data_IF_186246541222
#
_entry.id   IF_186246541222
#
_cell.length_a   1.000
_cell.length_b   1.000
_cell.length_c   1.000
_cell.angle_alpha   90.00
_cell.angle_beta   90.00
_cell.angle_gamma   90.00
#
_symmetry.space_group_name_H-M   'P 1'
#
loop_
_entity.id
_entity.type
_entity.pdbx_description
1 polymer ?
#
# COMPACT_ATOMS: atom_id res chain seq x y z
N UNK A 1 -1.96 5.53 14.88
CA UNK A 1 -0.77 4.71 14.83
C UNK A 1 0.12 4.47 15.60
N UNK A 2 0.81 3.11 15.70
CA UNK A 2 1.65 3.37 17.53
C UNK A 2 2.91 2.84 16.90
N UNK A 3 3.33 2.19 15.78
CA UNK A 3 4.58 0.99 15.67
C UNK A 3 4.86 1.90 14.60
N UNK A 4 4.86 2.26 13.06
CA UNK A 4 5.30 3.35 12.33
C UNK A 4 6.58 3.59 12.86
N UNK A 5 6.23 4.61 13.94
CA UNK A 5 7.50 5.62 14.73
C UNK A 5 8.76 4.22 14.81
N UNK A 6 8.56 3.55 15.60
CA UNK A 6 9.48 1.86 15.72
C UNK A 6 10.00 1.44 14.83
N UNK A 7 9.09 1.30 13.33
CA UNK A 7 9.97 0.15 12.56
C UNK A 7 10.28 1.34 11.68
N UNK A 8 10.35 2.76 11.65
CA UNK A 8 11.54 3.46 10.74
C UNK A 8 12.70 3.47 11.79
N UNK A 9 12.62 3.26 13.17
CA UNK A 9 14.22 2.86 14.05
C UNK A 9 14.61 1.72 13.66
N UNK A 10 13.86 0.67 13.62
CA UNK A 10 14.33 -0.91 12.77
C UNK A 10 15.10 -0.74 11.78
N UNK A 11 13.97 -0.21 10.75
CA UNK A 11 14.77 0.22 9.13
C UNK A 11 16.22 1.14 9.36
N UNK A 12 16.02 1.99 9.50
CA UNK A 12 17.43 2.64 9.92
C UNK A 12 18.74 1.98 10.45
N UNK A 13 18.46 0.88 11.52
CA UNK A 13 19.12 0.23 11.67
C UNK A 13 19.97 -1.36 10.69
N UNK A 14 18.89 -1.27 9.59
CA UNK A 14 19.41 -2.51 8.83
C UNK A 14 19.39 -1.93 6.94
N UNK A 15 20.34 -0.93 6.69
CA UNK A 15 20.44 -0.55 5.52
C UNK A 15 20.40 -1.45 4.44
N UNK A 16 21.39 -2.60 4.75
CA UNK A 16 21.60 -3.36 3.31
C UNK A 16 20.15 -5.00 3.49
N UNK A 17 18.98 -4.55 4.39
CA UNK A 17 17.70 -5.59 4.21
C UNK A 17 16.67 -4.90 3.47
N UNK A 18 16.15 -5.45 2.68
CA UNK A 18 14.58 -5.02 1.97
C UNK A 18 13.43 -5.39 2.71
N UNK A 19 12.90 -4.47 3.15
CA UNK A 19 11.68 -4.54 4.12
C UNK A 19 10.40 -4.26 2.90
N UNK A 20 9.73 -4.70 3.15
CA UNK A 20 8.23 -4.37 2.46
C UNK A 20 6.99 -4.15 3.83
N UNK A 21 6.04 -2.84 3.90
CA UNK A 21 5.52 -2.60 4.70
C UNK A 21 4.29 -2.99 3.96
N UNK A 22 3.73 -4.22 4.72
CA UNK A 22 2.54 -4.26 4.93
C UNK A 22 1.14 -3.42 4.81
N UNK A 23 -0.25 -3.64 4.33
CA UNK A 23 -1.08 -2.94 4.09
C UNK A 23 -1.09 -1.90 4.10
N UNK A 24 -0.45 -0.70 3.65
CA UNK A 24 -0.19 0.91 3.54
C UNK A 24 0.19 1.18 4.86
N UNK A 25 1.01 0.01 6.09
CA UNK A 25 0.46 0.33 7.35
C UNK A 25 -0.31 0.67 8.16
N UNK A 26 -1.37 0.15 7.81
CA UNK A 26 -2.99 -0.19 8.46
C UNK A 26 -3.36 1.48 9.04
N UNK A 27 -3.73 2.55 8.16
CA UNK A 27 -4.11 3.94 8.66
C UNK A 27 -5.13 3.53 9.21
N UNK A 28 -5.72 4.32 9.94
CA UNK A 28 -7.58 4.20 10.34
C UNK A 28 -8.12 4.87 9.54
N UNK A 29 -8.67 4.17 8.75
CA UNK A 29 -9.21 4.64 7.35
C UNK A 29 -11.19 5.19 8.16
N UNK A 30 -11.69 3.67 8.88
CA UNK A 30 -12.65 4.38 9.30
C UNK A 30 -13.42 5.61 9.91
N UNK A 31 -11.78 6.10 10.57
CA UNK A 31 -12.32 7.44 11.12
C UNK A 31 -11.71 8.81 10.11
N UNK A 32 -11.34 8.01 9.10
CA UNK A 32 -11.04 9.43 7.99
C UNK A 32 -9.54 9.86 8.69
N UNK A 33 -8.86 9.25 9.73
CA UNK A 33 -8.04 9.75 10.29
C UNK A 33 -6.73 9.54 9.63
N UNK A 34 -6.33 10.58 8.44
CA UNK A 34 -4.78 10.63 8.13
C UNK A 34 -3.85 10.65 9.20
N UNK A 35 -3.63 11.90 10.25
CA UNK A 35 -2.44 11.68 10.53
C UNK A 35 -2.49 10.80 12.18
N UNK A 36 -1.42 10.16 12.71
CA UNK A 36 -0.04 10.96 12.18
C UNK A 36 0.52 9.95 11.46
N UNK A 37 0.11 8.54 10.41
CA UNK A 37 0.00 7.79 9.61
C UNK A 37 0.75 8.68 8.14
N UNK A 38 0.08 9.50 7.97
CA UNK A 38 0.48 10.37 6.55
C UNK A 38 1.81 10.95 6.50
N UNK A 39 2.54 11.21 7.87
CA UNK A 39 3.92 12.02 8.15
C UNK A 39 4.47 10.97 8.31
N UNK A 40 4.03 10.12 9.35
CA UNK A 40 5.08 8.77 9.44
C UNK A 40 5.45 7.67 8.02
N UNK A 41 4.43 7.51 7.42
CA UNK A 41 4.74 6.99 5.90
C UNK A 41 5.40 7.98 5.14
N UNK A 42 5.57 8.66 4.97
CA UNK A 42 6.48 9.61 4.31
C UNK A 42 7.72 9.64 4.53
N UNK A 43 8.05 9.67 6.59
CA UNK A 43 9.96 9.62 6.62
C UNK A 43 9.64 7.79 6.31
N UNK A 44 9.01 6.91 6.57
CA UNK A 44 9.27 5.66 5.98
C UNK A 44 9.69 5.24 4.66
N UNK A 45 9.11 6.48 3.61
CA UNK A 45 9.08 5.73 2.71
C UNK A 45 10.55 6.81 2.00
N UNK A 46 11.20 7.95 3.09
CA UNK A 46 12.74 8.20 2.61
C UNK A 46 13.72 6.90 2.51
N UNK A 47 13.24 5.51 3.19
CA UNK A 47 14.34 5.00 3.13
C UNK A 47 14.41 4.15 1.87
N UNK A 48 15.56 4.10 0.80
CA UNK A 48 15.25 3.27 -1.06
C UNK A 48 15.30 1.48 -0.68
N UNK A 49 15.43 1.29 0.36
CA UNK A 49 15.51 -0.31 0.76
C UNK A 49 14.08 -0.70 1.54
N UNK A 50 13.30 0.40 1.50
CA UNK A 50 11.35 -0.08 1.53
C UNK A 50 10.76 0.22 0.27
N UNK A 51 9.41 -0.77 0.23
CA UNK A 51 8.87 -1.10 -0.48
C UNK A 51 7.33 -1.17 0.46
N UNK A 52 6.41 -0.17 -0.44
CA UNK A 52 4.59 -0.50 0.13
C UNK A 52 3.96 -1.47 -0.50
N UNK A 53 3.34 -2.47 0.13
CA UNK A 53 1.73 -3.18 -0.37
C UNK A 53 0.94 -2.09 -0.43
N UNK A 54 0.23 -2.14 -1.28
CA UNK A 54 -1.17 -1.62 -1.45
C UNK A 54 -1.95 -2.73 -1.75
N UNK A 55 -2.63 -2.66 -0.01
CA UNK A 55 -3.57 -4.18 -0.02
C UNK A 55 -3.88 -4.32 1.35
N UNK A 56 -5.18 -4.53 1.74
CA UNK A 56 -5.85 -4.61 3.57
C UNK A 56 -6.87 -3.55 3.58
N UNK A 57 -6.62 -1.95 2.83
CA UNK A 57 -7.37 -0.98 2.84
C UNK A 57 -8.59 -0.64 3.15
N UNK A 58 -9.24 -2.59 2.42
CA UNK A 58 -10.96 -2.13 2.82
C UNK A 58 -11.22 -3.07 4.38
N UNK A 59 -10.42 -3.59 4.90
CA UNK A 59 -10.67 -3.95 6.25
C UNK A 59 -9.93 -2.91 6.85
N UNK A 60 -9.67 -2.29 6.93
CA UNK A 60 -9.26 -0.79 7.89
C UNK A 60 -10.09 0.49 7.65
N UNK A 61 -11.06 0.62 6.51
CA UNK A 61 -12.21 1.15 6.47
C UNK A 61 -13.68 0.57 6.95
N UNK A 62 -14.48 1.30 6.82
CA UNK A 62 -16.24 0.83 7.32
C UNK A 62 -16.31 -0.47 6.51
N UNK A 63 -16.63 -1.41 7.15
CA UNK A 63 -16.68 -3.05 7.13
C UNK A 63 -17.93 -2.46 6.01
N UNK A 64 -19.13 -2.10 6.12
CA UNK A 64 -20.60 -1.81 5.68
C UNK A 64 -20.71 -1.09 5.04
N UNK A 65 -19.91 0.24 4.55
CA UNK A 65 -20.38 1.28 3.65
C UNK A 65 -19.19 1.91 3.41
N UNK A 66 -18.20 1.45 3.23
CA UNK A 66 -16.82 1.79 2.84
C UNK A 66 -16.64 2.32 1.14
N UNK A 67 -16.71 3.40 0.55
CA UNK A 67 -16.56 4.18 -0.72
C UNK A 67 -14.98 3.90 -1.25
N UNK A 68 -15.22 3.99 -2.64
CA UNK A 68 -13.68 3.94 -3.43
C UNK A 68 -12.95 5.14 -2.92
N UNK A 69 -13.80 6.32 -2.79
CA UNK A 69 -13.63 7.74 -2.93
C UNK A 69 -12.75 7.80 -1.20
N UNK A 70 -13.25 6.76 -0.11
CA UNK A 70 -12.77 6.81 0.70
C UNK A 70 -11.41 6.39 1.21
N UNK A 71 -10.91 5.47 -0.03
CA UNK A 71 -9.43 4.97 0.17
C UNK A 71 -8.50 6.10 -1.12
N UNK A 72 -9.21 6.40 -1.85
CA UNK A 72 -8.55 7.52 -2.75
C UNK A 72 -7.06 8.58 -1.81
N UNK A 73 -7.71 9.01 -1.05
CA UNK A 73 -6.09 9.98 -0.44
C UNK A 73 -5.31 9.16 -0.16
N UNK A 74 -5.39 7.85 1.03
CA UNK A 74 -4.40 6.96 1.19
C UNK A 74 -3.76 6.18 -0.20
N UNK A 75 -4.30 5.73 -1.18
CA UNK A 75 -3.60 5.17 -2.21
C UNK A 75 -2.37 6.14 -2.14
N UNK A 76 -3.21 6.94 -3.03
CA UNK A 76 -2.71 8.47 -3.70
C UNK A 76 -1.32 9.04 -3.09
N UNK A 77 -1.86 9.18 -1.18
CA UNK A 77 -0.05 9.51 -0.27
C UNK A 77 0.85 8.15 -0.65
N UNK A 78 0.03 7.65 -0.64
CA UNK A 78 1.48 5.76 -1.07
C UNK A 78 2.05 5.98 -2.02
N UNK A 79 1.70 6.06 -3.12
CA UNK A 79 2.39 6.40 -4.80
C UNK A 79 2.74 7.55 -4.19
N UNK A 80 2.67 8.58 -3.91
CA UNK A 80 3.43 9.87 -3.88
C UNK A 80 4.53 9.81 -2.75
N UNK A 81 4.78 9.29 -2.08
CA UNK A 81 5.22 8.47 -0.99
C UNK A 81 6.19 7.58 -1.84
N UNK A 82 6.18 6.44 -2.27
CA UNK A 82 7.33 5.71 -2.58
C UNK A 82 7.34 5.73 -4.07
N UNK A 83 6.73 6.72 -4.72
CA UNK A 83 6.90 6.20 -6.47
C UNK A 83 6.33 4.70 -6.91
N UNK A 84 5.93 4.45 -7.99
CA UNK A 84 5.33 3.35 -8.98
C UNK A 84 6.82 2.74 -8.71
N UNK A 85 7.83 2.60 -8.68
CA UNK A 85 8.88 1.62 -8.50
C UNK A 85 9.19 1.07 -7.20
N UNK A 86 8.09 1.43 -6.14
CA UNK A 86 8.38 0.33 -4.96
C UNK A 86 7.18 0.59 -4.45
N UNK A 87 6.01 0.24 -5.32
CA UNK A 87 4.52 -0.19 -4.72
C UNK A 87 4.12 -1.58 -5.09
N UNK A 88 3.72 -2.42 -4.31
CA UNK A 88 3.32 -3.50 -5.09
C UNK A 88 1.62 -4.05 -5.13
N UNK A 89 0.98 -4.20 -5.91
CA UNK A 89 -0.90 -4.64 -5.03
C UNK A 89 -0.95 -6.01 -4.33
N UNK A 90 -1.41 -5.84 -3.52
CA UNK A 90 -1.97 -7.30 -3.41
C UNK A 90 -3.48 -6.90 -2.48
N UNK A 91 -4.04 -8.61 -2.38
CA UNK A 91 -5.42 -8.71 -2.61
C UNK A 91 -5.78 -8.45 -0.70
N UNK A 92 -4.49 -8.96 -0.19
CA UNK A 92 -5.39 -9.24 1.26
C UNK A 92 -6.29 -10.68 1.28
N UNK A 93 -6.89 -11.36 0.40
CA UNK A 93 -7.77 -12.49 0.25
C UNK A 93 -6.83 -13.35 0.88
N UNK A 94 -7.49 -14.37 2.13
CA UNK A 94 -9.16 -14.01 2.13
C UNK A 94 -9.24 -13.23 3.46
N UNK A 95 -8.60 -12.35 3.87
CA UNK A 95 -9.03 -11.33 5.17
C UNK A 95 -10.14 -10.16 4.41
N UNK A 96 -9.75 -9.64 3.10
CA UNK A 96 -10.29 -8.75 2.28
C UNK A 96 -11.75 -8.91 2.52
N UNK A 97 -12.16 -10.18 2.13
CA UNK A 97 -13.25 -11.02 1.86
C UNK A 97 -14.60 -10.28 3.14
N UNK A 98 -14.53 -10.08 4.49
CA UNK A 98 -15.02 -9.31 5.38
C UNK A 98 -15.35 -7.89 5.10
N UNK A 99 -14.86 -7.39 3.63
CA UNK A 99 -15.77 -6.27 3.82
C UNK A 99 -15.74 -5.94 2.00
N UNK A 100 -15.06 -6.52 0.93
CA UNK A 100 -15.40 -6.07 -0.67
C UNK A 100 -15.05 -8.38 -0.79
N UNK A 101 -15.74 -7.95 -2.52
CA UNK A 101 -15.31 -9.00 -3.51
C UNK A 101 -14.32 -9.26 -3.92
N UNK A 102 -13.14 -9.74 -4.12
CA UNK A 102 -12.15 -9.65 -4.99
C UNK A 102 -12.04 -8.43 -6.35
N UNK A 103 -13.06 -8.68 -7.24
CA UNK A 103 -13.05 -7.86 -8.56
C UNK A 103 -13.41 -6.50 -7.92
N UNK A 104 -14.18 -6.06 -6.72
CA UNK A 104 -14.73 -5.20 -6.51
C UNK A 104 -13.33 -4.33 -6.19
N UNK A 105 -12.84 -4.89 -5.19
CA UNK A 105 -11.02 -4.46 -5.09
C UNK A 105 -10.28 -3.93 -5.99
N UNK A 106 -10.41 -4.74 -7.24
CA UNK A 106 -9.05 -4.70 -8.15
C UNK A 106 -9.30 -3.58 -8.81
N UNK A 107 -11.23 -3.14 -9.24
CA UNK A 107 -11.75 -2.39 -10.13
C UNK A 107 -11.56 -1.16 -9.02
N UNK A 108 -11.74 -1.14 -7.59
CA UNK A 108 -11.11 0.12 -6.95
C UNK A 108 -9.92 0.73 -7.10
N UNK A 109 -8.74 -0.28 -6.56
CA UNK A 109 -7.16 -0.02 -7.08
C UNK A 109 -7.35 0.50 -8.99
N UNK A 110 -7.68 -0.18 -9.72
CA UNK A 110 -7.58 0.17 -10.80
C UNK A 110 -8.09 1.39 -11.36
N UNK A 111 -9.41 1.65 -10.42
CA UNK A 111 -10.28 3.46 -10.60
C UNK A 111 -9.05 4.49 -10.14
N UNK A 112 -8.45 4.07 -8.84
CA UNK A 112 -7.77 5.05 -7.93
C UNK A 112 -6.24 5.68 -8.91
N UNK A 113 -5.67 4.63 -9.69
CA UNK A 113 -4.52 5.16 -10.49
C UNK A 113 -5.15 4.56 -12.15
N UNK A 114 -6.42 4.66 -12.65
CA UNK A 114 -6.88 5.12 -13.86
C UNK A 114 -6.23 6.21 -14.74
N UNK A 115 -5.55 7.42 -14.07
CA UNK A 115 -4.30 8.47 -14.89
C UNK A 115 -3.25 8.03 -15.09
N UNK A 116 -2.75 6.85 -14.66
CA UNK A 116 -1.60 6.01 -14.77
C UNK A 116 -1.04 5.64 -15.96
N UNK A 117 0.27 5.49 -16.51
CA UNK A 117 0.78 5.05 -17.83
C UNK A 117 1.01 3.62 -17.25
N UNK A 118 0.83 2.77 -18.53
CA UNK A 118 0.96 1.36 -18.68
C UNK A 118 2.31 0.77 -18.30
N UNK A 119 2.96 1.34 -17.99
CA UNK A 119 4.40 0.87 -17.07
C UNK A 119 4.81 0.85 -15.75
N UNK A 120 3.72 2.00 -15.63
CA UNK A 120 3.32 2.43 -13.97
C UNK A 120 2.12 1.35 -13.32
N UNK A 121 1.64 1.12 -14.18
CA UNK A 121 0.13 0.31 -14.14
C UNK A 121 1.05 -1.22 -13.62
N UNK A 122 1.90 -1.65 -14.62
CA UNK A 122 2.86 -2.98 -14.70
C UNK A 122 3.46 -3.39 -13.57
N UNK A 123 4.27 -1.55 -13.33
CA UNK A 123 4.86 -1.94 -12.18
C UNK A 123 3.86 -2.18 -10.54
N UNK A 124 2.64 -1.47 -10.88
CA UNK A 124 2.26 -1.71 -9.42
C UNK A 124 1.81 -3.54 -9.35
N UNK A 125 1.09 -3.83 -10.40
CA UNK A 125 0.75 -5.17 -10.28
C UNK A 125 1.65 -6.51 -10.74
N UNK A 126 2.65 -6.03 -11.37
CA UNK A 126 3.44 -7.57 -11.35
C UNK A 126 5.13 -7.10 -11.59
N UNK A 127 5.36 -6.69 -11.79
CA UNK A 127 6.62 -5.88 -12.21
C UNK A 127 7.89 -5.87 -11.13
N UNK A 128 7.18 -5.12 -9.86
CA UNK A 128 7.74 -5.09 -8.71
C UNK A 128 7.66 -6.23 -7.98
N UNK A 129 6.96 -6.73 -8.03
CA UNK A 129 6.32 -8.08 -7.03
C UNK A 129 7.42 -9.43 -7.60
N UNK A 130 7.97 -9.23 -8.94
CA UNK A 130 8.71 -10.08 -9.10
C UNK A 130 10.21 -9.89 -8.87
N UNK A 131 10.72 -8.65 -8.81
CA UNK A 131 11.78 -8.03 -8.66
C UNK A 131 12.30 -8.05 -7.27
N UNK A 132 11.11 -7.64 -6.91
CA UNK A 132 11.47 -7.96 -4.97
C UNK A 132 11.73 -9.39 -4.66
N UNK A 133 10.60 -10.17 -4.71
CA UNK A 133 10.65 -11.43 -4.14
C UNK A 133 11.54 -12.52 -4.79
N UNK A 134 12.21 -12.29 -6.45
CA UNK A 134 12.99 -12.67 -6.92
C UNK A 134 12.26 -14.04 -7.51
N UNK A 135 11.41 -13.83 -8.18
CA UNK A 135 10.52 -14.67 -8.71
C UNK A 135 10.00 -14.41 -10.34
N UNK A 136 10.13 -15.54 -10.94
CA UNK A 136 9.92 -15.35 -12.65
C UNK A 136 8.64 -15.50 -13.17
N UNK A 137 8.22 -14.72 -14.07
CA UNK A 137 6.63 -14.64 -14.75
C UNK A 137 6.91 -15.81 -15.32
N UNK A 138 6.75 -16.84 -15.22
CA UNK A 138 6.80 -18.49 -16.16
C UNK A 138 4.89 -18.18 -17.28
#
# INVERSE_FOLDING_TARGET
HQHLANTIQFVKQCPNIQFILDHIGKPNIKDQLFEPWKRELKKLSEFPNVSCKVSGLVTEADFESWTREDLKPYIDHVIECFGFDRVIYGSDWPVAAQATEYPRWVETLEWAVSGCSADELKKLFCDNALQFYRVSAD
#
